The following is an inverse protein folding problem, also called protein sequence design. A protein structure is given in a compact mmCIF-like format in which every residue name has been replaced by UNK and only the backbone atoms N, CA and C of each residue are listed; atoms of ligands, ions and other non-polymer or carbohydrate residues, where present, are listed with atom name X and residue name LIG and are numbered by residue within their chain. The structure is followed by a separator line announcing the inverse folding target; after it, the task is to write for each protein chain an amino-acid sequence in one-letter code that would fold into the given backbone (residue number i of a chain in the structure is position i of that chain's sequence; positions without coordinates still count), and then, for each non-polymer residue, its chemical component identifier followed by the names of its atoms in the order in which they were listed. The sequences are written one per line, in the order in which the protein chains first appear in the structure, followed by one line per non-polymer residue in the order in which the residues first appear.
data_IF_296509413883
#
_entry.id   IF_296509413883
#
_cell.length_a   1.000
_cell.length_b   1.000
_cell.length_c   1.000
_cell.angle_alpha   90.00
_cell.angle_beta   90.00
_cell.angle_gamma   90.00
#
_symmetry.space_group_name_H-M   'P 1'
#
loop_
_entity.id
_entity.type
_entity.pdbx_description
1 polymer ?
#
# COMPACT_ATOMS: atom_id res chain seq x y z
N UNK A 1 25.51 24.49 -23.95
CA UNK A 1 24.42 25.42 -23.02
C UNK A 1 23.55 25.16 -22.20
N UNK A 2 24.30 25.46 -20.98
CA UNK A 2 22.78 25.10 -20.01
C UNK A 2 21.52 25.89 -20.11
N UNK A 3 20.34 24.90 -20.30
CA UNK A 3 19.00 25.24 -20.86
C UNK A 3 18.86 26.20 -19.29
N UNK A 4 18.87 27.23 -19.85
CA UNK A 4 17.46 28.14 -18.26
C UNK A 4 16.61 27.08 -18.14
N UNK A 5 16.62 27.29 -16.54
CA UNK A 5 15.72 26.76 -15.97
C UNK A 5 14.37 26.72 -16.29
N UNK A 6 13.10 25.93 -16.11
CA UNK A 6 12.17 26.47 -16.35
C UNK A 6 11.06 26.73 -15.26
N UNK A 7 10.29 27.82 -15.22
CA UNK A 7 9.84 28.77 -14.14
C UNK A 7 8.60 28.21 -14.06
N UNK A 8 8.19 27.70 -13.05
CA UNK A 8 6.44 27.58 -12.61
C UNK A 8 5.78 28.68 -11.54
N UNK A 9 4.97 29.20 -11.93
CA UNK A 9 4.51 30.34 -10.38
C UNK A 9 3.00 30.05 -9.77
N UNK A 10 3.47 29.77 -9.15
CA UNK A 10 2.06 29.46 -8.56
C UNK A 10 1.78 30.93 -7.29
N UNK A 11 0.72 31.48 -7.49
CA UNK A 11 0.01 32.65 -6.49
C UNK A 11 -0.84 31.86 -5.36
N UNK A 12 -0.16 32.82 -3.97
CA UNK A 12 -0.89 32.18 -2.90
C UNK A 12 -2.07 33.10 -2.75
N UNK A 13 -3.06 32.65 -2.39
CA UNK A 13 -4.56 33.19 -2.04
C UNK A 13 -4.97 32.99 -1.06
N UNK A 14 -5.68 33.77 -0.12
CA UNK A 14 -5.86 33.14 1.44
C UNK A 14 -7.17 32.92 1.20
N UNK A 15 -6.97 31.77 2.08
CA UNK A 15 -8.05 30.54 2.16
C UNK A 15 -8.09 29.71 1.26
N UNK A 16 -7.08 29.68 0.43
CA UNK A 16 -7.04 28.51 -1.05
C UNK A 16 -6.83 27.02 -0.45
N UNK A 17 -7.48 26.19 -0.70
CA UNK A 17 -7.11 25.33 -0.43
C UNK A 17 -7.70 23.79 -1.28
N UNK A 18 -5.84 23.49 -2.21
CA UNK A 18 -5.66 22.85 -2.92
C UNK A 18 -5.55 21.25 -3.27
N UNK A 19 -6.12 20.76 -2.28
CA UNK A 19 -5.94 19.33 -1.25
C UNK A 19 -6.06 18.67 -2.89
N UNK A 20 -7.07 18.66 -3.89
CA UNK A 20 -7.44 18.04 -5.09
C UNK A 20 -6.49 18.59 -6.69
N UNK A 21 -5.71 19.71 -6.19
CA UNK A 21 -5.12 19.96 -7.17
C UNK A 21 -3.43 19.45 -7.17
N UNK A 22 -2.96 18.86 -8.27
CA UNK A 22 -1.49 18.37 -7.98
C UNK A 22 -0.32 18.93 -9.24
N UNK A 23 0.38 20.00 -8.72
CA UNK A 23 1.05 20.36 -9.99
C UNK A 23 2.03 19.46 -9.96
N UNK A 24 2.46 19.38 -11.60
CA UNK A 24 3.71 17.68 -11.92
C UNK A 24 4.75 18.86 -12.24
N UNK A 25 5.71 18.86 -11.78
CA UNK A 25 7.06 19.66 -11.84
C UNK A 25 8.58 18.39 -12.58
N UNK A 26 9.52 19.24 -12.71
CA UNK A 26 10.31 18.26 -13.52
C UNK A 26 11.52 18.62 -12.75
N UNK A 27 12.66 17.58 -12.30
CA UNK A 27 13.89 18.10 -11.43
C UNK A 27 14.85 19.55 -11.96
N UNK A 28 15.14 20.34 -11.34
CA UNK A 28 15.92 21.77 -12.17
C UNK A 28 14.64 22.30 -12.55
N UNK A 29 13.73 22.28 -12.40
CA UNK A 29 12.61 23.38 -12.43
C UNK A 29 12.55 24.33 -11.28
N UNK A 30 12.05 25.69 -11.25
CA UNK A 30 11.96 27.09 -10.42
C UNK A 30 10.49 26.47 -10.06
N UNK A 31 10.11 26.34 -8.69
CA UNK A 31 8.94 26.87 -8.20
C UNK A 31 8.85 27.54 -7.57
N UNK A 32 7.92 29.18 -8.13
CA UNK A 32 8.03 30.24 -7.84
C UNK A 32 7.30 30.81 -7.24
N UNK A 33 6.90 30.83 -5.47
CA UNK A 33 5.45 31.84 -5.35
C UNK A 33 5.20 32.92 -5.30
N UNK A 34 4.12 33.32 -5.48
CA UNK A 34 4.09 34.94 -5.85
C UNK A 34 2.82 35.15 -4.51
N UNK A 35 2.91 36.67 -4.06
CA UNK A 35 1.66 36.75 -3.12
C UNK A 35 0.34 37.32 -4.17
N UNK A 36 -1.24 36.43 -3.80
CA UNK A 36 -2.19 37.05 -4.30
C UNK A 36 -2.60 38.68 -4.03
N UNK A 37 -3.25 38.86 -4.32
CA UNK A 37 -3.90 40.50 -3.95
C UNK A 37 -4.36 40.79 -2.64
N UNK A 38 -4.87 39.67 -1.85
CA UNK A 38 -5.23 39.97 -0.41
C UNK A 38 -4.34 39.62 0.53
N UNK A 39 -2.88 39.36 0.11
CA UNK A 39 -1.99 39.13 0.99
C UNK A 39 -0.57 39.91 0.92
N UNK A 40 -0.29 41.28 0.22
CA UNK A 40 -0.20 42.06 -0.48
C UNK A 40 0.31 42.95 1.25
N UNK A 41 1.21 43.68 1.53
CA UNK A 41 1.89 44.07 2.73
C UNK A 41 1.51 43.29 4.18
N UNK A 42 1.03 42.36 4.12
CA UNK A 42 1.55 41.15 5.07
C UNK A 42 2.54 40.31 5.21
N UNK A 43 2.78 40.28 6.54
CA UNK A 43 4.17 38.91 6.89
C UNK A 43 3.30 37.52 6.52
N UNK A 44 4.26 36.89 5.45
CA UNK A 44 3.74 35.98 4.55
C UNK A 44 4.90 34.60 5.35
N UNK A 45 4.46 33.27 5.94
CA UNK A 45 5.46 32.47 6.11
C UNK A 45 4.92 31.47 5.38
N UNK A 46 5.97 30.43 4.12
CA UNK A 46 5.75 29.48 3.66
C UNK A 46 6.93 28.49 4.26
N UNK A 47 6.22 27.57 4.15
CA UNK A 47 6.85 26.12 4.42
C UNK A 47 6.55 25.03 3.49
N UNK A 48 8.00 24.13 3.11
CA UNK A 48 7.72 23.12 2.48
C UNK A 48 7.35 21.95 2.77
N UNK A 49 7.33 21.15 3.29
CA UNK A 49 7.12 19.82 3.37
C UNK A 49 7.32 18.60 2.65
N UNK A 50 8.43 17.55 2.17
CA UNK A 50 9.33 17.12 3.27
C UNK A 50 10.98 17.90 3.86
N UNK A 51 10.71 18.88 2.95
CA UNK A 51 12.09 19.46 2.31
C UNK A 51 12.36 20.69 3.69
N UNK A 52 11.60 21.14 4.83
CA UNK A 52 11.77 21.36 5.58
C UNK A 52 12.60 22.67 5.30
N UNK A 53 11.94 23.66 3.99
CA UNK A 53 12.26 24.55 3.51
C UNK A 53 11.16 25.73 4.28
N UNK A 54 12.19 26.69 4.67
CA UNK A 54 10.76 28.00 4.94
C UNK A 54 11.49 29.16 4.56
N UNK A 55 10.24 30.00 3.69
CA UNK A 55 10.26 31.29 3.40
C UNK A 55 9.53 32.49 3.87
N UNK A 56 9.88 33.55 3.84
CA UNK A 56 9.32 34.41 4.86
C UNK A 56 9.48 35.61 3.97
N UNK A 57 8.00 36.39 3.43
CA UNK A 57 7.62 37.45 3.03
C UNK A 57 7.23 38.65 3.54
N UNK A 58 7.69 39.91 2.97
CA UNK A 58 8.68 39.84 1.89
C UNK A 58 10.07 39.23 2.01
N UNK A 59 10.74 38.80 1.00
CA UNK A 59 12.19 38.62 1.38
C UNK A 59 13.30 39.90 1.74
N UNK A 60 13.72 39.44 2.71
CA UNK A 60 14.64 40.90 3.71
C UNK A 60 15.56 41.19 2.67
N UNK A 61 16.12 40.41 1.72
CA UNK A 61 17.14 40.71 0.64
C UNK A 61 17.09 41.51 -0.43
N UNK A 62 15.62 41.56 -0.78
CA UNK A 62 15.03 42.21 -2.47
C UNK A 62 15.01 43.52 -2.24
N UNK A 63 15.50 44.36 -2.74
CA UNK A 63 15.08 46.03 -2.13
C UNK A 63 14.17 46.73 -3.34
N UNK A 64 13.37 45.93 -4.14
CA UNK A 64 12.84 46.57 -5.11
C UNK A 64 11.30 45.96 -4.75
N UNK A 65 10.47 47.09 -4.11
CA UNK A 65 9.25 47.09 -4.03
C UNK A 65 8.08 46.47 -4.50
N UNK A 66 8.73 45.82 -6.01
CA UNK A 66 7.62 45.11 -6.80
C UNK A 66 7.62 43.63 -7.22
N UNK A 67 8.52 43.17 -7.09
CA UNK A 67 8.78 41.52 -7.10
C UNK A 67 8.96 41.05 -5.65
N UNK A 68 8.22 40.69 -5.53
CA UNK A 68 7.86 39.75 -3.75
C UNK A 68 7.80 38.38 -4.19
N UNK A 69 8.63 37.48 -4.22
CA UNK A 69 8.86 36.18 -4.75
C UNK A 69 9.61 35.23 -3.98
N UNK A 70 9.67 34.12 -4.12
CA UNK A 70 10.32 33.36 -3.20
C UNK A 70 10.67 32.40 -4.30
N UNK A 71 11.44 31.55 -4.10
CA UNK A 71 11.33 30.42 -5.16
C UNK A 71 12.26 29.21 -4.47
N UNK A 72 11.95 28.19 -5.14
CA UNK A 72 11.87 26.29 -4.46
C UNK A 72 12.66 25.99 -5.71
N UNK A 73 13.88 25.79 -5.75
CA UNK A 73 14.11 24.65 -6.36
C UNK A 73 13.96 23.23 -6.44
N UNK A 74 13.61 22.91 -7.45
CA UNK A 74 13.12 21.31 -7.66
C UNK A 74 14.62 20.27 -7.78
N UNK A 75 15.00 20.44 -6.56
CA UNK A 75 16.61 19.15 -6.51
C UNK A 75 15.95 17.78 -6.08
N UNK A 76 14.72 17.42 -5.74
CA UNK A 76 14.67 16.30 -5.25
C UNK A 76 13.21 15.52 -5.92
N UNK A 77 13.15 14.53 -6.13
CA UNK A 77 12.17 13.82 -6.53
C UNK A 77 10.81 13.49 -5.30
N UNK A 78 9.59 13.54 -5.89
CA UNK A 78 8.57 13.31 -4.46
C UNK A 78 7.31 14.15 -4.78
N UNK A 79 6.75 13.95 -3.64
CA UNK A 79 5.85 14.80 -3.42
C UNK A 79 5.59 15.64 -2.47
N UNK A 80 5.54 16.92 -2.48
CA UNK A 80 5.74 17.95 -1.87
C UNK A 80 4.12 18.53 -0.92
N UNK A 81 4.03 19.40 -0.05
CA UNK A 81 3.16 20.40 0.33
C UNK A 81 4.26 21.47 0.77
N UNK A 82 2.90 22.50 0.29
CA UNK A 82 3.14 23.93 0.54
C UNK A 82 2.43 24.27 1.46
N UNK A 83 2.60 25.14 2.87
CA UNK A 83 1.56 25.49 3.44
C UNK A 83 2.37 27.15 3.64
N UNK A 84 1.06 28.22 3.80
CA UNK A 84 1.78 29.34 4.50
C UNK A 84 0.99 30.00 5.31
N UNK A 85 0.99 30.88 6.23
CA UNK A 85 0.89 31.55 7.67
C UNK A 85 0.85 33.08 7.47
N UNK A 86 -0.42 33.91 7.82
CA UNK A 86 -0.14 35.37 7.89
C UNK A 86 0.10 35.71 9.33
N UNK A 87 1.03 36.39 9.27
CA UNK A 87 1.68 36.74 10.91
C UNK A 87 2.51 36.32 11.52
N UNK A 88 2.09 36.10 12.78
CA UNK A 88 2.20 34.84 13.63
C UNK A 88 0.87 34.20 14.18
N UNK A 89 0.33 33.68 13.07
CA UNK A 89 -0.97 32.89 13.19
C UNK A 89 -0.36 31.21 13.18
N UNK A 90 -0.50 30.56 13.75
CA UNK A 90 -0.04 28.89 13.82
C UNK A 90 -1.05 28.33 12.73
N UNK A 91 -2.17 28.78 12.77
CA UNK A 91 -3.34 28.07 11.45
C UNK A 91 -2.57 28.44 9.78
N UNK A 92 -2.93 27.63 9.33
CA UNK A 92 -2.46 27.77 7.98
C UNK A 92 -3.49 28.41 7.16
N UNK A 93 -3.50 29.77 6.15
CA UNK A 93 -3.79 30.30 5.83
C UNK A 93 -4.40 30.10 4.25
N UNK A 94 -3.85 28.89 4.01
CA UNK A 94 -3.53 27.93 2.93
C UNK A 94 -2.67 27.18 2.59
N UNK A 95 -2.98 26.22 1.46
CA UNK A 95 -1.93 25.50 0.91
C UNK A 95 -2.20 24.35 -0.18
N UNK A 96 -1.63 23.66 -0.59
CA UNK A 96 -1.37 22.95 -1.57
C UNK A 96 -0.35 21.96 -1.36
N UNK A 97 0.06 21.18 -3.17
CA UNK A 97 0.34 20.03 -3.42
C UNK A 97 1.02 19.93 -4.93
N UNK A 98 2.49 20.16 -4.60
CA UNK A 98 3.17 19.33 -6.09
C UNK A 98 4.12 18.43 -6.12
N UNK A 99 3.92 17.63 -6.79
CA UNK A 99 4.98 16.54 -6.93
C UNK A 99 6.12 16.74 -8.41
N UNK A 100 7.53 16.45 -7.93
CA UNK A 100 8.65 16.49 -8.71
C UNK A 100 8.77 14.88 -9.06
N UNK A 101 8.34 14.76 -10.81
CA UNK A 101 8.45 13.49 -11.37
C UNK A 101 9.65 13.30 -11.17
N UNK A 102 9.72 12.15 -10.87
CA UNK A 102 11.29 11.04 -11.10
C UNK A 102 11.76 10.86 -12.77
N UNK A 103 12.89 11.04 -12.98
CA UNK A 103 13.66 11.23 -14.32
C UNK A 103 14.70 9.85 -14.01
N UNK A 104 14.64 9.15 -14.73
CA UNK A 104 15.94 7.72 -15.01
C UNK A 104 16.85 8.39 -15.95
N UNK A 105 18.23 8.03 -15.80
CA UNK A 105 19.61 8.42 -16.78
C UNK A 105 19.51 6.56 -17.00
N UNK A 106 19.67 6.93 -18.12
CA UNK A 106 19.99 5.09 -18.74
C UNK A 106 20.77 5.49 -19.57
N UNK A 107 21.52 4.26 -20.05
CA UNK A 107 22.78 3.42 -20.25
C UNK A 107 23.10 4.30 -21.40
N UNK A 108 23.92 5.11 -22.22
CA UNK A 108 24.51 6.09 -22.98
C UNK A 108 24.36 7.21 -22.97
N UNK A 109 23.96 8.00 -21.31
CA UNK A 109 23.38 9.35 -21.13
C UNK A 109 21.84 9.44 -21.28
N UNK A 110 20.91 8.90 -22.07
CA UNK A 110 19.79 9.39 -22.62
C UNK A 110 18.78 9.20 -20.98
N UNK A 111 18.15 10.33 -21.04
CA UNK A 111 17.17 10.78 -20.05
C UNK A 111 15.70 9.65 -20.41
N UNK A 112 14.89 9.01 -19.47
CA UNK A 112 13.98 8.56 -19.64
C UNK A 112 12.70 9.38 -18.64
N UNK A 113 11.97 9.77 -19.47
CA UNK A 113 10.79 10.04 -18.55
C UNK A 113 9.65 9.46 -18.09
N UNK A 114 8.71 9.45 -17.20
CA UNK A 114 7.35 8.68 -17.40
C UNK A 114 6.41 8.33 -18.12
N UNK A 115 6.88 9.47 -19.22
CA UNK A 115 5.86 9.13 -20.56
C UNK A 115 6.37 8.71 -21.41
N UNK A 116 8.00 7.90 -21.72
CA UNK A 116 8.48 7.08 -22.59
C UNK A 116 8.09 6.02 -21.90
N UNK A 117 7.69 5.52 -21.20
CA UNK A 117 7.78 4.20 -20.50
C UNK A 117 6.90 2.75 -21.33
N UNK A 118 7.42 1.87 -21.71
CA UNK A 118 6.90 0.97 -21.94
C UNK A 118 7.04 -0.35 -20.93
N UNK A 119 6.39 -0.72 -20.12
CA UNK A 119 6.99 -1.73 -19.22
C UNK A 119 6.07 -3.26 -19.75
N UNK A 120 6.26 -4.56 -19.19
CA UNK A 120 6.19 -5.36 -19.52
C UNK A 120 6.43 -6.86 -18.51
N UNK A 121 5.20 -6.65 -18.15
CA UNK A 121 5.01 -7.63 -16.68
C UNK A 121 5.46 -9.29 -16.54
N UNK A 122 6.36 -9.81 -15.31
CA UNK A 122 6.66 -11.09 -15.81
C UNK A 122 6.03 -11.32 -14.45
N UNK A 123 5.57 -12.89 -14.55
CA UNK A 123 5.45 -13.77 -13.62
C UNK A 123 7.21 -14.16 -12.94
N UNK A 124 7.97 -13.95 -12.06
CA UNK A 124 9.07 -13.51 -11.76
C UNK A 124 9.33 -15.31 -11.69
N UNK A 125 8.60 -16.14 -10.57
CA UNK A 125 8.65 -17.68 -11.08
C UNK A 125 8.42 -18.65 -11.84
N UNK A 126 7.81 -18.16 -13.10
CA UNK A 126 8.25 -18.34 -14.23
C UNK A 126 9.50 -18.39 -15.17
N UNK A 127 10.17 -17.47 -14.74
CA UNK A 127 11.50 -17.12 -15.46
C UNK A 127 12.53 -18.20 -15.12
N UNK A 128 12.07 -18.98 -14.24
CA UNK A 128 13.44 -20.13 -13.98
C UNK A 128 14.55 -19.98 -12.88
N UNK A 129 15.83 -20.60 -13.05
CA UNK A 129 16.78 -20.06 -12.59
C UNK A 129 17.38 -18.82 -12.45
N UNK A 130 18.00 -18.22 -11.94
CA UNK A 130 18.39 -16.77 -12.39
C UNK A 130 19.59 -16.85 -13.37
N UNK A 131 20.32 -17.55 -13.23
CA UNK A 131 20.99 -17.42 -14.99
C UNK A 131 20.73 -17.67 -16.05
N UNK A 132 19.09 -18.51 -16.14
CA UNK A 132 18.54 -18.16 -17.16
C UNK A 132 17.76 -16.77 -17.29
N UNK A 133 17.59 -16.05 -16.22
CA UNK A 133 16.55 -14.50 -16.78
C UNK A 133 16.97 -13.59 -17.62
N UNK A 134 18.09 -13.26 -17.43
CA UNK A 134 19.17 -12.89 -19.34
C UNK A 134 18.67 -13.65 -20.03
N UNK A 135 18.59 -14.59 -20.99
CA UNK A 135 18.28 -14.83 -22.05
C UNK A 135 16.46 -15.16 -22.02
N UNK A 136 16.26 -15.07 -21.33
CA UNK A 136 14.43 -14.92 -21.24
C UNK A 136 13.88 -13.55 -21.53
N UNK A 137 14.42 -12.71 -20.42
CA UNK A 137 14.01 -11.02 -20.49
C UNK A 137 14.74 -10.58 -22.09
N UNK A 138 15.69 -11.00 -22.60
CA UNK A 138 16.45 -10.27 -24.14
C UNK A 138 15.16 -10.46 -24.78
N UNK A 139 14.08 -11.36 -24.75
CA UNK A 139 13.06 -11.01 -25.38
C UNK A 139 12.28 -9.72 -25.37
N UNK A 140 12.12 -9.12 -24.12
CA UNK A 140 11.11 -8.21 -23.94
C UNK A 140 12.21 -7.01 -24.62
N UNK A 141 13.36 -7.04 -24.35
CA UNK A 141 14.13 -6.08 -24.48
C UNK A 141 14.06 -5.62 -26.18
N UNK A 142 14.30 -7.01 -27.01
CA UNK A 142 14.24 -7.32 -28.53
C UNK A 142 12.76 -7.00 -29.00
N UNK A 143 12.19 -6.90 -28.59
CA UNK A 143 10.34 -6.27 -28.51
C UNK A 143 10.55 -4.77 -28.31
N UNK A 144 11.64 -4.04 -27.80
CA UNK A 144 11.02 -2.41 -27.74
C UNK A 144 10.78 -2.02 -26.17
N UNK A 145 10.32 -3.05 -25.82
CA UNK A 145 10.24 -2.26 -24.27
C UNK A 145 11.48 -1.42 -23.87
N UNK A 146 11.26 -1.19 -22.52
CA UNK A 146 12.45 -0.10 -21.86
C UNK A 146 12.07 -0.41 -20.22
N UNK A 147 10.80 -1.19 -20.21
CA UNK A 147 10.71 -1.23 -18.51
C UNK A 147 10.14 -2.94 -18.17
N UNK A 148 10.96 -3.58 -16.99
CA UNK A 148 10.10 -4.84 -16.67
C UNK A 148 9.92 -4.89 -15.73
N UNK A 149 8.58 -5.15 -15.63
CA UNK A 149 7.67 -5.44 -13.97
C UNK A 149 8.08 -6.87 -13.68
N UNK A 150 8.54 -6.93 -12.38
CA UNK A 150 8.39 -8.38 -11.94
C UNK A 150 7.53 -8.67 -10.70
N UNK A 151 6.55 -9.49 -10.86
CA UNK A 151 5.86 -10.22 -9.46
C UNK A 151 6.60 -10.42 -8.31
N UNK A 152 6.62 -10.55 -6.76
CA UNK A 152 7.49 -10.69 -5.95
C UNK A 152 8.83 -11.73 -6.25
N UNK A 153 9.58 -11.28 -6.27
CA UNK A 153 10.91 -12.39 -5.93
C UNK A 153 11.53 -13.27 -4.53
N UNK A 154 10.64 -12.90 -3.67
CA UNK A 154 10.70 -12.97 -2.47
C UNK A 154 10.11 -14.50 -2.47
N UNK A 155 10.59 -15.59 -1.29
CA UNK A 155 10.19 -16.94 -0.69
C UNK A 155 9.00 -16.65 -0.92
N UNK A 156 7.83 -17.48 -1.57
CA UNK A 156 6.78 -17.84 -1.24
C UNK A 156 5.98 -18.95 -0.63
N UNK A 157 5.25 -18.68 -0.04
CA UNK A 157 4.00 -19.31 0.50
C UNK A 157 3.98 -20.88 0.48
N UNK A 158 3.17 -21.68 1.18
CA UNK A 158 2.77 -22.95 0.57
C UNK A 158 2.03 -22.95 -0.70
N UNK A 159 0.81 -22.34 -0.47
CA UNK A 159 0.06 -21.62 -2.02
C UNK A 159 0.82 -21.41 -3.13
N UNK A 160 2.29 -21.16 -2.97
CA UNK A 160 2.90 -21.51 -4.56
C UNK A 160 2.20 -20.08 -5.03
N UNK A 161 1.50 -18.91 -4.78
CA UNK A 161 1.03 -17.92 -5.00
C UNK A 161 2.29 -16.88 -5.13
N UNK A 162 2.33 -16.05 -6.17
CA UNK A 162 3.26 -15.42 -6.64
C UNK A 162 3.01 -13.84 -5.30
N UNK A 163 1.99 -13.77 -4.74
CA UNK A 163 1.38 -12.71 -3.44
C UNK A 163 1.57 -13.21 -2.03
N UNK A 164 1.42 -14.48 -2.12
CA UNK A 164 1.74 -14.78 -0.56
C UNK A 164 3.00 -15.23 -0.14
N UNK A 165 3.63 -14.04 -0.21
CA UNK A 165 5.10 -14.32 0.25
C UNK A 165 5.23 -14.87 1.58
N UNK A 166 6.31 -15.90 1.81
CA UNK A 166 6.77 -16.51 3.17
C UNK A 166 7.76 -15.53 3.54
N UNK A 167 8.41 -15.18 3.43
CA UNK A 167 10.00 -14.78 4.02
C UNK A 167 9.95 -13.23 2.92
N UNK A 168 9.95 -12.30 3.60
CA UNK A 168 10.05 -10.92 2.71
C UNK A 168 11.60 -10.84 2.60
N UNK A 169 12.19 -10.91 3.38
CA UNK A 169 14.16 -10.74 2.98
C UNK A 169 14.71 -11.65 2.81
N UNK A 170 14.40 -12.87 2.18
CA UNK A 170 14.90 -14.28 1.54
C UNK A 170 14.58 -14.34 0.35
N UNK A 171 15.23 -14.33 -0.89
CA UNK A 171 15.10 -14.76 -2.28
C UNK A 171 14.29 -16.13 -2.65
N UNK A 172 13.51 -16.47 -3.26
CA UNK A 172 12.77 -17.31 -3.82
C UNK A 172 14.03 -18.37 -4.18
N UNK A 173 13.88 -19.31 -3.60
CA UNK A 173 15.14 -20.60 -3.87
C UNK A 173 14.58 -21.27 -5.21
N UNK A 174 13.77 -20.85 -5.94
CA UNK A 174 13.28 -21.43 -7.07
C UNK A 174 14.22 -20.67 -8.07
N UNK A 175 14.67 -20.12 -7.78
CA UNK A 175 16.12 -18.84 -8.43
C UNK A 175 17.19 -19.68 -8.87
N UNK A 176 17.51 -20.47 -7.52
CA UNK A 176 19.07 -20.98 -7.63
C UNK A 176 19.56 -21.53 -5.89
N UNK A 177 20.14 -22.52 -6.02
CA UNK A 177 20.82 -23.01 -4.85
C UNK A 177 21.90 -21.69 -4.12
N UNK A 178 21.79 -21.20 -3.24
CA UNK A 178 23.22 -20.01 -2.85
C UNK A 178 22.92 -18.98 -3.38
N UNK A 179 21.85 -18.62 -3.92
CA UNK A 179 21.71 -17.70 -4.76
C UNK A 179 20.78 -16.31 -3.72
N UNK A 180 21.32 -14.93 -3.77
CA UNK A 180 20.66 -14.02 -2.99
C UNK A 180 20.30 -12.87 -3.43
N UNK A 181 19.40 -11.92 -2.63
CA UNK A 181 19.15 -10.12 -3.68
C UNK A 181 20.54 -9.73 -4.04
N UNK A 182 21.87 -9.79 -3.74
CA UNK A 182 23.01 -9.16 -4.57
C UNK A 182 23.09 -10.25 -6.11
N UNK A 183 22.73 -10.96 -6.05
CA UNK A 183 23.10 -11.19 -7.28
C UNK A 183 21.67 -11.02 -8.33
N UNK A 184 20.60 -10.56 -7.87
CA UNK A 184 19.74 -10.27 -8.40
C UNK A 184 19.86 -8.70 -9.13
N UNK A 185 20.53 -7.96 -8.10
CA UNK A 185 20.86 -6.92 -8.09
C UNK A 185 22.37 -6.59 -9.53
N UNK A 186 23.48 -7.43 -9.24
CA UNK A 186 24.15 -7.75 -10.59
C UNK A 186 23.33 -8.06 -11.74
N UNK A 187 22.50 -8.84 -11.52
CA UNK A 187 22.08 -9.10 -12.81
C UNK A 187 21.24 -7.53 -13.48
N UNK A 188 20.23 -7.01 -12.85
CA UNK A 188 19.88 -5.35 -13.02
C UNK A 188 20.27 -4.50 -13.16
N UNK A 189 21.49 -4.53 -12.57
CA UNK A 189 22.22 -3.16 -13.27
C UNK A 189 22.95 -3.62 -14.32
N UNK A 190 23.27 -5.34 -14.92
CA UNK A 190 24.04 -5.60 -16.01
C UNK A 190 23.24 -4.81 -17.12
N UNK A 191 21.72 -5.28 -17.04
CA UNK A 191 20.85 -5.30 -17.58
C UNK A 191 20.48 -3.80 -17.77
N UNK A 192 20.11 -3.08 -16.96
CA UNK A 192 20.01 -1.41 -16.76
C UNK A 192 21.24 -0.98 -17.68
N UNK A 193 22.32 -1.09 -17.48
CA UNK A 193 23.90 -0.46 -18.29
C UNK A 193 23.81 -1.16 -19.62
N UNK A 194 23.22 -2.08 -19.67
CA UNK A 194 23.35 -2.64 -21.23
C UNK A 194 22.09 -2.77 -22.22
N UNK A 195 20.89 -2.60 -21.68
CA UNK A 195 20.14 -2.56 -22.48
C UNK A 195 19.07 -1.12 -22.26
N UNK A 196 19.99 -0.35 -21.06
CA UNK A 196 18.80 0.62 -20.72
C UNK A 196 17.24 0.32 -20.32
N UNK A 197 17.06 -0.91 -19.74
CA UNK A 197 15.90 -1.00 -19.13
C UNK A 197 15.75 -1.40 -17.56
N UNK A 198 14.59 -0.26 -17.47
CA UNK A 198 14.78 -0.05 -16.07
C UNK A 198 13.74 -1.52 -15.36
N UNK A 199 13.86 -1.77 -13.85
CA UNK A 199 13.14 -2.69 -13.34
C UNK A 199 12.05 -2.06 -12.15
N UNK A 200 10.82 -2.57 -12.14
CA UNK A 200 10.14 -2.45 -11.35
C UNK A 200 9.53 -4.05 -10.70
N UNK A 201 9.16 -3.87 -9.16
CA UNK A 201 8.96 -4.87 -8.40
C UNK A 201 7.48 -4.53 -7.67
N UNK A 202 6.60 -5.52 -7.35
CA UNK A 202 5.67 -5.06 -6.58
C UNK A 202 5.95 -5.63 -5.20
N UNK A 203 5.24 -4.92 -4.68
CA UNK A 203 5.58 -4.40 -3.04
C UNK A 203 4.48 -4.73 -2.31
N UNK A 204 4.31 -5.71 -1.90
CA UNK A 204 3.14 -6.70 -0.62
C UNK A 204 2.84 -6.17 0.71
N UNK A 205 2.08 -5.13 1.05
CA UNK A 205 1.62 -4.80 2.52
C UNK A 205 1.19 -5.79 3.24
N UNK A 206 0.03 -5.57 2.53
CA UNK A 206 -1.62 -6.42 3.40
C UNK A 206 -1.07 -7.56 3.69
N UNK A 207 -1.02 -8.31 3.42
CA UNK A 207 -1.11 -9.84 3.64
C UNK A 207 0.78 -10.38 3.47
N UNK A 208 0.55 -11.92 4.20
CA UNK A 208 1.75 -12.70 4.45
C UNK A 208 0.75 -14.17 4.16
N UNK A 209 1.98 -15.26 3.93
CA UNK A 209 1.90 -16.42 3.57
C UNK A 209 1.27 -17.06 4.82
N UNK A 210 0.28 -17.77 4.76
CA UNK A 210 0.06 -17.96 6.61
C UNK A 210 0.69 -19.44 6.82
N UNK A 211 1.66 -19.40 6.27
CA UNK A 211 3.11 -20.56 7.09
C UNK A 211 4.00 -19.37 7.38
N UNK A 212 4.17 -18.51 7.04
CA UNK A 212 5.03 -17.20 7.71
C UNK A 212 6.02 -17.66 8.80
N UNK A 213 6.99 -18.41 8.97
CA UNK A 213 7.95 -18.34 10.55
C UNK A 213 7.51 -16.99 11.22
N UNK A 214 7.73 -15.87 10.78
CA UNK A 214 7.80 -14.96 11.71
C UNK A 214 6.69 -14.52 12.17
N UNK A 215 5.51 -15.28 11.59
CA UNK A 215 4.46 -15.06 12.07
C UNK A 215 3.60 -15.79 13.46
N UNK A 216 4.62 -16.73 13.50
CA UNK A 216 4.55 -18.06 14.19
C UNK A 216 5.40 -17.04 16.02
N UNK A 217 6.54 -16.39 15.40
CA UNK A 217 6.98 -15.91 16.79
C UNK A 217 6.69 -14.41 17.07
N UNK A 218 5.64 -13.94 15.98
CA UNK A 218 5.28 -12.22 15.95
C UNK A 218 3.65 -12.70 16.13
N UNK A 219 2.96 -13.47 16.22
CA UNK A 219 0.74 -13.49 16.05
C UNK A 219 0.58 -11.93 16.41
N UNK A 220 0.89 -11.45 17.05
CA UNK A 220 0.41 -9.69 17.29
C UNK A 220 0.53 -9.45 15.75
N UNK A 221 1.48 -9.33 14.78
CA UNK A 221 1.07 -8.84 13.56
C UNK A 221 0.08 -8.94 12.30
N UNK A 222 -0.92 -10.42 13.09
CA UNK A 222 -1.90 -10.12 12.60
C UNK A 222 -2.86 -10.35 13.33
N UNK A 223 -4.50 -10.28 12.64
CA UNK A 223 -5.59 -9.91 13.69
C UNK A 223 -5.97 -11.11 13.87
N UNK A 224 -6.20 -11.29 15.49
CA UNK A 224 -6.19 -12.67 16.25
C UNK A 224 -7.13 -12.28 17.24
N UNK A 225 -8.04 -13.40 18.10
CA UNK A 225 -9.05 -13.07 19.27
C UNK A 225 -8.47 -12.44 20.63
N UNK A 226 -7.02 -12.13 20.87
CA UNK A 226 -6.44 -11.48 21.82
C UNK A 226 -6.35 -9.89 21.48
N UNK A 227 -5.55 -9.43 20.60
CA UNK A 227 -5.55 -8.16 19.78
C UNK A 227 -7.04 -7.75 18.81
N UNK A 228 -7.32 -8.12 18.49
CA UNK A 228 -8.89 -8.17 17.75
C UNK A 228 -10.04 -8.99 18.63
N UNK A 229 -10.52 -8.59 19.72
CA UNK A 229 -11.77 -9.04 20.11
C UNK A 229 -13.18 -9.43 19.66
N UNK A 230 -13.07 -8.18 18.84
CA UNK A 230 -14.56 -8.21 18.16
C UNK A 230 -14.84 -9.41 16.98
N UNK A 231 -13.03 -9.80 16.94
CA UNK A 231 -13.37 -10.54 15.60
C UNK A 231 -13.75 -12.55 16.58
N UNK A 232 -14.01 -12.53 17.86
CA UNK A 232 -14.16 -13.83 18.76
C UNK A 232 -15.13 -14.50 18.07
N UNK A 233 -16.35 -13.64 17.87
CA UNK A 233 -18.06 -14.41 17.14
C UNK A 233 -17.81 -15.14 15.73
N UNK A 234 -16.73 -14.33 14.99
CA UNK A 234 -16.46 -14.87 13.59
C UNK A 234 -15.60 -16.00 13.64
N UNK A 235 -14.40 -15.99 14.50
CA UNK A 235 -14.15 -17.18 14.81
C UNK A 235 -14.48 -18.05 14.82
N UNK A 236 -15.45 -18.44 16.40
CA UNK A 236 -16.21 -19.08 16.53
C UNK A 236 -17.19 -20.10 15.39
N UNK A 237 -17.77 -19.38 14.55
CA UNK A 237 -18.40 -19.63 13.35
C UNK A 237 -17.55 -20.22 12.53
N UNK A 238 -16.05 -19.48 12.41
CA UNK A 238 -15.34 -20.39 11.47
C UNK A 238 -15.05 -21.49 11.42
N UNK A 239 -14.56 -21.61 12.95
CA UNK A 239 -14.48 -23.18 13.64
C UNK A 239 -14.90 -24.30 13.15
N UNK A 240 -16.82 -23.64 13.66
CA UNK A 240 -18.09 -24.63 13.71
C UNK A 240 -17.93 -25.12 12.06
N UNK A 241 -18.04 -24.11 10.92
CA UNK A 241 -17.68 -24.34 9.75
C UNK A 241 -16.68 -25.54 9.61
N UNK A 242 -15.31 -25.32 9.85
CA UNK A 242 -14.26 -25.97 9.40
C UNK A 242 -14.70 -27.63 9.67
N UNK A 243 -15.01 -27.74 11.55
CA UNK A 243 -15.07 -28.95 12.04
C UNK A 243 -16.86 -29.76 10.98
N UNK A 244 -17.79 -28.81 10.79
CA UNK A 244 -19.04 -29.29 9.73
C UNK A 244 -18.40 -30.27 8.50
N UNK A 245 -17.35 -29.17 8.14
CA UNK A 245 -16.90 -29.59 6.46
C UNK A 245 -16.29 -31.24 6.89
N UNK A 246 -15.31 -30.82 8.05
CA UNK A 246 -14.43 -31.80 7.97
C UNK A 246 -15.49 -33.20 8.22
N UNK A 247 -16.10 -33.20 9.21
CA UNK A 247 -17.58 -34.55 9.62
C UNK A 247 -18.24 -34.53 8.43
N UNK A 248 -18.49 -34.14 7.44
CA UNK A 248 -18.82 -34.04 6.28
C UNK A 248 -18.74 -35.31 5.50
N UNK A 249 -17.04 -34.58 5.27
CA UNK A 249 -16.43 -35.45 4.64
C UNK A 249 -16.08 -36.60 5.00
N UNK A 250 -16.12 -37.04 6.49
CA UNK A 250 -15.91 -38.43 6.95
C UNK A 250 -17.16 -39.24 7.08
N UNK A 251 -18.44 -38.91 6.18
CA UNK A 251 -19.60 -38.88 6.03
C UNK A 251 -20.47 -39.29 7.11
N UNK A 252 -19.90 -38.38 8.11
CA UNK A 252 -20.95 -38.52 9.61
C UNK A 252 -22.27 -38.36 9.44
N UNK A 253 -22.99 -37.52 8.60
CA UNK A 253 -23.87 -36.99 8.00
C UNK A 253 -25.00 -38.21 7.49
N UNK A 254 -24.39 -38.70 6.69
CA UNK A 254 -24.98 -39.68 5.75
C UNK A 254 -26.28 -40.02 6.20
N UNK A 255 -26.52 -40.68 6.65
CA UNK A 255 -27.93 -40.83 7.65
C UNK A 255 -29.09 -39.78 7.33
N UNK A 256 -28.60 -38.61 7.83
CA UNK A 256 -29.61 -37.69 7.73
C UNK A 256 -29.19 -36.67 5.84
N UNK A 257 -29.37 -37.49 5.00
CA UNK A 257 -29.41 -37.44 3.65
C UNK A 257 -28.37 -36.34 3.05
N UNK A 258 -26.96 -35.95 3.79
CA UNK A 258 -25.82 -35.08 3.68
C UNK A 258 -24.61 -36.06 3.70
N UNK A 259 -24.47 -37.19 2.57
CA UNK A 259 -22.84 -37.87 2.44
C UNK A 259 -21.84 -37.03 1.69
N UNK A 260 -20.50 -37.61 1.90
CA UNK A 260 -19.51 -36.51 1.51
C UNK A 260 -19.09 -35.99 0.31
N UNK A 261 -19.86 -36.42 -0.63
CA UNK A 261 -19.76 -35.87 -2.10
C UNK A 261 -21.41 -35.32 -1.91
N UNK A 262 -21.26 -33.88 -2.57
CA UNK A 262 -22.29 -33.17 -2.68
C UNK A 262 -22.90 -32.75 -4.42
N UNK A 263 -23.49 -33.52 -5.02
CA UNK A 263 -23.86 -33.36 -6.18
C UNK A 263 -25.26 -33.13 -6.35
N UNK A 264 -25.93 -32.64 -5.38
CA UNK A 264 -27.63 -32.51 -5.82
C UNK A 264 -28.17 -32.00 -4.99
N UNK A 265 -29.14 -31.19 -5.35
CA UNK A 265 -30.16 -30.57 -4.42
C UNK A 265 -30.88 -31.09 -3.33
N UNK A 266 -30.90 -32.36 -3.02
CA UNK A 266 -31.22 -32.88 -1.74
C UNK A 266 -30.28 -32.72 -0.78
N UNK A 267 -28.58 -32.40 -1.30
CA UNK A 267 -27.68 -32.95 -0.46
C UNK A 267 -27.85 -31.11 0.25
N UNK A 268 -27.83 -30.44 -0.77
CA UNK A 268 -27.56 -28.61 -0.65
C UNK A 268 -28.70 -28.55 0.81
N UNK A 269 -29.91 -28.96 0.32
CA UNK A 269 -31.28 -28.41 1.57
C UNK A 269 -30.78 -29.22 2.95
N UNK A 270 -30.28 -30.86 3.05
CA UNK A 270 -29.85 -31.54 3.97
C UNK A 270 -28.74 -30.41 5.00
N UNK A 271 -27.60 -29.88 4.01
CA UNK A 271 -26.64 -29.11 4.91
C UNK A 271 -27.32 -28.08 4.90
N UNK A 272 -28.15 -27.14 4.35
CA UNK A 272 -28.83 -25.71 4.99
C UNK A 272 -29.73 -26.16 6.31
N UNK A 273 -30.27 -27.29 5.99
CA UNK A 273 -31.04 -28.10 7.66
C UNK A 273 -30.54 -28.06 8.32
N UNK A 274 -29.33 -29.00 8.35
CA UNK A 274 -28.11 -29.13 9.70
C UNK A 274 -27.35 -27.73 10.03
N UNK A 275 -26.86 -27.13 9.23
CA UNK A 275 -26.47 -25.61 9.48
C UNK A 275 -27.37 -24.52 10.15
N UNK A 276 -28.29 -24.99 9.85
CA UNK A 276 -29.50 -23.92 10.66
C UNK A 276 -29.91 -24.63 12.06
N UNK A 277 -30.20 -25.87 11.78
CA UNK A 277 -30.75 -26.32 12.86
C UNK A 277 -30.05 -26.61 14.19
N UNK A 278 -28.73 -26.81 14.00
CA UNK A 278 -27.68 -27.72 15.50
C UNK A 278 -26.67 -26.53 15.23
N UNK A 279 -26.03 -26.61 13.97
CA UNK A 279 -24.79 -26.06 14.34
C UNK A 279 -24.46 -24.74 14.70
N UNK A 280 -25.55 -23.47 14.34
CA UNK A 280 -25.96 -22.41 14.56
C UNK A 280 -26.33 -22.11 15.55
N UNK A 281 -27.45 -22.33 15.88
CA UNK A 281 -28.18 -22.27 17.37
C UNK A 281 -26.80 -23.06 18.16
N UNK A 282 -26.42 -24.39 18.23
CA UNK A 282 -25.11 -24.89 19.38
C UNK A 282 -24.48 -23.68 19.85
N UNK A 283 -23.99 -22.59 18.93
CA UNK A 283 -22.65 -21.93 19.29
C UNK A 283 -23.32 -20.38 20.10
N UNK A 284 -24.59 -20.56 20.00
CA UNK A 284 -25.25 -19.51 20.48
C UNK A 284 -24.60 -18.08 20.34
N UNK A 285 -23.98 -17.51 19.36
CA UNK A 285 -23.61 -16.23 19.17
C UNK A 285 -24.54 -15.09 19.13
N UNK A 286 -26.09 -15.33 19.21
CA UNK A 286 -26.56 -14.02 20.02
C UNK A 286 -26.47 -13.58 21.11
N UNK A 287 -25.46 -14.45 21.65
CA UNK A 287 -25.17 -13.81 23.58
C UNK A 287 -24.02 -12.78 23.47
N UNK A 288 -23.31 -12.94 22.22
CA UNK A 288 -22.14 -11.95 22.40
C UNK A 288 -22.69 -10.72 21.88
N UNK A 289 -24.21 -10.02 21.96
CA UNK A 289 -24.72 -9.42 21.37
C UNK A 289 -25.63 -8.52 22.61
N UNK A 290 -25.68 -9.31 23.77
CA UNK A 290 -27.12 -9.85 25.15
C UNK A 290 -26.05 -9.65 26.18
N UNK A 291 -26.82 -8.64 27.19
CA UNK A 291 -26.42 -8.40 28.48
C UNK A 291 -27.15 -10.06 29.31
N UNK A 292 -26.04 -11.03 29.71
CA UNK A 292 -26.40 -11.77 30.27
C UNK A 292 -26.80 -11.61 31.72
N UNK A 293 -28.07 -11.78 31.84
CA UNK A 293 -28.58 -11.55 33.17
C UNK A 293 -28.39 -13.11 33.85
N UNK A 294 -27.73 -12.44 34.83
CA UNK A 294 -27.58 -13.59 35.86
C UNK A 294 -28.50 -13.33 37.11
N UNK A 295 -29.28 -14.61 37.65
CA UNK A 295 -30.43 -15.07 38.56
C UNK A 295 -30.49 -13.67 39.22
N UNK A 296 -29.29 -13.31 40.28
CA UNK A 296 -29.10 -12.11 40.93
C UNK A 296 -29.37 -11.09 40.79
N UNK A 297 -28.90 -10.62 39.63
CA UNK A 297 -28.94 -9.19 39.13
C UNK A 297 -30.28 -8.82 38.16
N UNK A 298 -31.27 -10.00 37.93
CA UNK A 298 -32.54 -9.41 37.85
C UNK A 298 -33.40 -10.00 38.73
N UNK A 299 -33.02 -10.41 39.95
CA UNK A 299 -33.78 -10.44 41.16
C UNK A 299 -33.54 -8.70 42.04
N UNK A 300 -32.51 -8.75 41.92
CA UNK A 300 -32.22 -7.06 42.40
C UNK A 300 -32.84 -6.08 41.43
N UNK A 301 -32.64 -5.92 40.27
CA UNK A 301 -33.59 -5.02 39.57
C UNK A 301 -35.30 -5.07 39.06
N UNK A 302 -35.83 -6.61 39.81
CA UNK A 302 -36.97 -6.89 40.28
C UNK A 302 -37.25 -5.83 41.39
N UNK A 303 -36.73 -6.01 42.51
CA UNK A 303 -36.68 -5.42 43.91
C UNK A 303 -36.89 -3.93 43.83
N UNK A 304 -35.66 -3.93 42.74
CA UNK A 304 -35.76 -1.89 42.75
C UNK A 304 -36.97 -1.41 42.04
N UNK A 305 -37.15 -2.47 41.19
CA UNK A 305 -38.44 -1.50 39.91
C UNK A 305 -39.70 -1.86 41.24
N UNK A 306 -39.65 -2.32 42.11
CA UNK A 306 -40.62 -2.70 42.73
C UNK A 306 -40.96 -1.79 44.29
N UNK A 307 -39.84 -0.73 44.22
CA UNK A 307 -40.23 0.48 45.19
C UNK A 307 -40.19 1.78 44.85
#
# INVERSE_FOLDING_TARGET
MSATPTTLCIELNKGERLESSIFRLQKDWILRFTLGKGLYAKNVRLTIQPSNREYIFPEPKKLSDFDHFVEFTCDQFGSFRYEFFLEDSTLSSGDGYFHVVPEWNIAGGKKMSLNSLSCITHLAKLLGPLNEWKSRLEVAHKAGYNCIHLTPIQELGISNSSYSIAEFQTLNPLFGENVDFNDVKKLVDELENKWGMIFVQDVVWNHAARNSKWLQEHPECAFNCQNSPHLRPAYILDRALFHLSRDISENKYADRGLPAVIDNDGHLGALAHILRSDILPSLKLHEFFQIGIDNDLSQQWMMDAQN
#
